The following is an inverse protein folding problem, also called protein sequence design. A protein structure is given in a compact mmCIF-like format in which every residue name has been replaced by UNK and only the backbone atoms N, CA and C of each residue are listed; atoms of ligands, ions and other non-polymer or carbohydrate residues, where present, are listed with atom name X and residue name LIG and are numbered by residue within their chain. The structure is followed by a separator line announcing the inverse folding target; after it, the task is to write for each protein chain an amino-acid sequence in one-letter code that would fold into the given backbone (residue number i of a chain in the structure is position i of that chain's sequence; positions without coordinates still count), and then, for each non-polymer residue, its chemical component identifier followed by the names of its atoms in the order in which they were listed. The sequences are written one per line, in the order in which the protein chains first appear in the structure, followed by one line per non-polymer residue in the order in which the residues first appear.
data_IF_079946655907
#
_entry.id   IF_079946655907
#
_cell.length_a   1.000
_cell.length_b   1.000
_cell.length_c   1.000
_cell.angle_alpha   90.00
_cell.angle_beta   90.00
_cell.angle_gamma   90.00
#
_symmetry.space_group_name_H-M   'P 1'
#
loop_
_entity.id
_entity.type
_entity.pdbx_description
1 polymer ?
#
# COMPACT_ATOMS: atom_id res chain seq x y z
N UNK A 1 16.75 26.57 -26.18
CA UNK A 1 15.64 25.30 -25.04
C UNK A 1 15.04 25.20 -25.35
N UNK A 2 14.18 24.32 -26.06
CA UNK A 2 12.67 23.61 -25.97
C UNK A 2 12.10 22.88 -24.76
N UNK A 3 11.91 23.17 -23.98
CA UNK A 3 11.06 22.37 -22.95
C UNK A 3 10.01 21.66 -23.35
N UNK A 4 9.89 20.90 -22.96
CA UNK A 4 8.83 19.19 -22.51
C UNK A 4 8.21 19.16 -21.29
N UNK A 5 6.89 19.75 -21.60
CA UNK A 5 6.14 19.26 -20.39
C UNK A 5 5.42 18.18 -20.68
N UNK A 6 6.11 17.18 -19.18
CA UNK A 6 4.41 15.97 -19.60
C UNK A 6 3.76 15.84 -18.53
N UNK A 7 2.60 15.95 -18.78
CA UNK A 7 1.63 15.64 -18.03
C UNK A 7 1.11 14.27 -17.39
N UNK A 8 1.27 13.97 -16.19
CA UNK A 8 1.47 12.44 -15.70
C UNK A 8 0.15 12.21 -15.18
N UNK A 9 -0.48 11.33 -15.08
CA UNK A 9 -1.86 11.47 -14.25
C UNK A 9 -1.61 10.17 -12.88
N UNK A 10 -1.08 10.79 -11.62
CA UNK A 10 -0.78 9.88 -10.98
C UNK A 10 -2.32 9.21 -9.98
N UNK A 11 -3.22 9.18 -10.24
CA UNK A 11 -4.29 8.89 -9.81
C UNK A 11 -3.80 7.74 -9.11
N UNK A 12 -3.57 6.74 -9.71
CA UNK A 12 -3.23 4.63 -9.70
C UNK A 12 -2.22 5.08 -8.34
N UNK A 13 -1.23 6.24 -8.35
CA UNK A 13 -0.40 6.33 -7.33
C UNK A 13 -1.16 6.34 -5.85
N UNK A 14 -2.21 7.47 -6.00
CA UNK A 14 -2.88 8.24 -5.06
C UNK A 14 -3.50 7.25 -3.88
N UNK A 15 -4.20 6.47 -5.24
CA UNK A 15 -4.94 4.84 -4.72
C UNK A 15 -4.19 4.08 -4.03
N UNK A 16 -2.91 3.74 -4.31
CA UNK A 16 -2.13 2.87 -3.67
C UNK A 16 -1.55 3.19 -2.46
N UNK A 17 -1.00 4.70 -2.45
CA UNK A 17 -0.46 5.40 -0.64
C UNK A 17 -1.64 5.11 -0.24
N UNK A 18 -2.96 5.28 -0.67
CA UNK A 18 -4.52 5.54 0.30
C UNK A 18 -4.35 3.90 1.00
N UNK A 19 -4.01 2.93 0.18
CA UNK A 19 -4.48 1.31 0.53
C UNK A 19 -2.99 0.97 1.52
N UNK A 20 -1.63 1.69 1.27
CA UNK A 20 -0.54 1.35 2.10
C UNK A 20 -1.01 2.03 3.57
N UNK A 21 -1.23 3.42 3.59
CA UNK A 21 -2.06 4.24 4.99
C UNK A 21 -2.87 3.07 5.94
N UNK A 22 -4.07 2.51 4.62
CA UNK A 22 -5.10 1.58 5.35
C UNK A 22 -3.96 0.43 6.13
N UNK A 23 -3.08 0.00 5.59
CA UNK A 23 -2.27 -1.57 5.92
C UNK A 23 -1.63 -0.97 7.21
N UNK A 24 -0.73 0.31 7.28
CA UNK A 24 -0.22 0.53 7.92
C UNK A 24 -1.19 1.29 9.66
N UNK A 25 -2.30 1.54 9.18
CA UNK A 25 -2.78 1.97 10.23
C UNK A 25 -3.40 0.94 11.31
N UNK A 26 -3.94 -0.43 10.38
CA UNK A 26 -4.24 -1.52 10.82
C UNK A 26 -3.46 -2.29 11.93
N UNK A 27 -1.83 -2.17 10.78
CA UNK A 27 -0.52 -2.85 11.52
C UNK A 27 -0.54 -1.80 13.10
N UNK A 28 -0.97 -0.66 12.98
CA UNK A 28 -0.28 -0.16 14.55
C UNK A 28 -1.34 -0.67 15.75
N UNK A 29 -3.03 -0.24 14.80
CA UNK A 29 -3.59 -1.19 16.01
C UNK A 29 -2.96 -2.27 16.65
N UNK A 30 -3.39 -3.39 15.69
CA UNK A 30 -2.53 -4.51 16.11
C UNK A 30 -1.50 -4.79 17.25
N UNK A 31 -0.80 -3.56 16.82
CA UNK A 31 0.54 -3.36 17.92
C UNK A 31 0.11 -2.36 19.07
N UNK A 32 -1.09 -1.61 19.25
CA UNK A 32 -1.18 -1.29 20.45
C UNK A 32 -1.76 -2.26 21.01
N UNK A 33 -3.00 -3.09 20.44
CA UNK A 33 -3.63 -4.08 21.55
C UNK A 33 -2.51 -5.26 22.17
N UNK A 34 -1.70 -5.70 20.97
CA UNK A 34 -0.71 -6.58 21.96
C UNK A 34 -0.13 -5.75 22.91
N UNK A 35 0.40 -4.74 22.66
CA UNK A 35 1.45 -3.72 23.47
C UNK A 35 0.84 -3.89 25.09
N UNK A 36 -0.78 -2.80 24.78
CA UNK A 36 -1.56 -3.03 25.94
C UNK A 36 -2.48 -4.09 26.64
N UNK A 37 -2.93 -5.05 25.82
CA UNK A 37 -3.28 -6.41 26.86
C UNK A 37 -2.61 -7.78 26.39
N UNK A 38 -1.64 -7.51 25.93
CA UNK A 38 -0.66 -9.16 26.10
C UNK A 38 -0.88 -9.80 25.10
N UNK A 39 -1.77 -9.96 23.94
CA UNK A 39 -2.62 -10.75 23.34
C UNK A 39 -3.21 -9.93 22.05
N UNK A 40 -2.93 -10.94 20.91
CA UNK A 40 -3.60 -10.58 19.50
C UNK A 40 -5.05 -11.10 19.21
N UNK A 41 -6.14 -10.82 19.45
CA UNK A 41 -6.95 -11.35 18.71
C UNK A 41 -6.70 -12.09 17.03
N UNK A 42 -7.35 -13.21 17.13
CA UNK A 42 -6.97 -14.15 15.30
C UNK A 42 -8.62 -12.72 14.29
N UNK A 43 -9.54 -11.78 15.01
CA UNK A 43 -9.89 -11.25 13.88
C UNK A 43 -8.66 -10.17 13.51
N UNK A 44 -8.37 -9.94 14.33
CA UNK A 44 -7.61 -8.39 13.99
C UNK A 44 -6.11 -8.94 13.41
N UNK A 45 -5.54 -9.97 13.18
CA UNK A 45 -4.46 -10.51 12.35
C UNK A 45 -5.44 -11.35 11.11
N UNK A 46 -6.65 -11.49 11.15
CA UNK A 46 -7.45 -11.40 9.80
C UNK A 46 -7.91 -10.52 8.59
N UNK A 47 -7.87 -9.47 9.86
CA UNK A 47 -8.14 -8.16 9.07
C UNK A 47 -6.69 -7.38 8.08
N UNK A 48 -5.20 -7.82 9.04
CA UNK A 48 -4.29 -7.58 8.98
C UNK A 48 -3.95 -8.28 7.54
N UNK A 49 -4.42 -9.45 7.38
CA UNK A 49 -4.03 -9.71 6.56
C UNK A 49 -4.86 -9.97 5.09
N UNK A 50 -6.00 -9.70 5.55
CA UNK A 50 -6.68 -8.95 4.24
C UNK A 50 -6.41 -8.06 3.44
N UNK A 51 -6.13 -6.78 4.21
CA UNK A 51 -5.75 -5.96 3.91
C UNK A 51 -4.09 -5.64 3.43
N UNK A 52 -3.63 -6.44 3.85
CA UNK A 52 -1.77 -6.84 3.21
C UNK A 52 -2.30 -7.59 1.59
N UNK A 53 -3.23 -8.35 1.77
CA UNK A 53 -3.81 -9.02 0.61
C UNK A 53 -4.19 -8.20 -0.70
N UNK A 54 -4.96 -7.34 0.01
CA UNK A 54 -5.38 -6.39 -0.97
C UNK A 54 -4.31 -5.33 -1.67
N UNK A 55 -3.47 -4.92 -0.83
CA UNK A 55 -2.10 -4.26 -0.98
C UNK A 55 -1.42 -4.77 -2.49
N UNK A 56 -0.91 -5.75 -1.53
CA UNK A 56 0.55 -6.72 -2.93
C UNK A 56 -0.57 -6.31 -4.53
N UNK A 57 -1.77 -7.05 -4.41
CA UNK A 57 -2.01 -7.10 -6.05
C UNK A 57 -1.25 -5.49 -7.22
N UNK A 58 -2.03 -4.41 -6.52
CA UNK A 58 -2.19 -3.24 -7.35
C UNK A 58 -0.76 -2.82 -6.96
N UNK A 59 0.07 -2.92 -5.92
CA UNK A 59 1.94 -2.80 -5.96
C UNK A 59 2.55 -3.34 -6.81
N UNK A 60 2.11 -4.54 -7.07
CA UNK A 60 3.36 -5.54 -8.13
C UNK A 60 2.54 -4.98 -9.59
N UNK A 61 1.57 -4.62 -10.14
CA UNK A 61 1.51 -4.23 -10.86
C UNK A 61 1.88 -2.48 -11.15
N UNK A 62 2.19 -1.71 -10.35
CA UNK A 62 2.54 -0.71 -10.56
C UNK A 62 3.93 -1.01 -10.86
N UNK A 63 4.63 -1.59 -9.64
CA UNK A 63 6.24 -1.91 -10.14
C UNK A 63 6.27 -3.12 -11.51
N UNK A 64 5.23 -3.10 -12.20
CA UNK A 64 5.71 -3.92 -13.83
C UNK A 64 5.44 -2.70 -14.55
N UNK A 65 4.73 -1.83 -14.58
CA UNK A 65 4.44 -0.71 -15.12
C UNK A 65 5.94 0.16 -15.20
N UNK A 66 5.91 0.66 -13.93
CA UNK A 66 7.19 1.26 -13.55
C UNK A 66 8.64 0.57 -14.01
N UNK A 67 8.44 -0.71 -14.25
CA UNK A 67 9.36 -1.33 -14.56
C UNK A 67 9.94 -1.47 -16.42
N UNK A 68 8.52 -1.30 -16.84
CA UNK A 68 8.75 -1.04 -18.45
C UNK A 68 8.69 0.17 -18.73
N UNK A 69 8.62 0.96 -18.07
CA UNK A 69 8.88 2.83 -18.58
C UNK A 69 10.96 3.19 -17.84
N UNK A 70 11.56 1.75 -17.60
CA UNK A 70 12.56 1.84 -16.97
C UNK A 70 14.16 1.40 -18.07
N UNK A 71 13.11 0.76 -18.92
CA UNK A 71 13.57 -0.45 -20.17
C UNK A 71 13.74 0.55 -21.29
N UNK A 72 13.03 1.69 -21.47
CA UNK A 72 13.23 2.50 -22.82
C UNK A 72 14.63 3.22 -22.62
#
# INVERSE_FOLDING_TARGET
LCGYVLQIDLAPVRELVSLQRRCSNNLNQVAIHANTYGGIYPEEISALQRDYSALWGPLSDLLKQLSALVEL
#
